data_IF_247057401809
#
_entry.id   IF_247057401809
#
_cell.length_a   1.000
_cell.length_b   1.000
_cell.length_c   1.000
_cell.angle_alpha   90.00
_cell.angle_beta   90.00
_cell.angle_gamma   90.00
#
_symmetry.space_group_name_H-M   'P 1'
#
loop_
_entity.id
_entity.type
_entity.pdbx_description
1 polymer ?
#
# COMPACT_ATOMS: atom_id res chain seq x y z
N UNK A 1 -12.95 -20.42 13.42
CA UNK A 1 -13.75 -19.95 14.26
C UNK A 1 -15.17 -18.88 13.73
N UNK A 2 -14.55 -18.09 13.19
CA UNK A 2 -14.80 -16.20 12.65
C UNK A 2 -15.90 -16.82 11.09
N UNK A 3 -15.56 -17.92 10.63
CA UNK A 3 -16.54 -18.22 9.35
C UNK A 3 -18.22 -19.21 9.83
N UNK A 4 -17.70 -19.41 11.01
CA UNK A 4 -18.97 -20.31 11.98
C UNK A 4 -20.02 -18.43 12.17
N UNK A 5 -19.56 -17.62 12.74
CA UNK A 5 -19.95 -16.43 12.68
C UNK A 5 -20.30 -15.41 11.67
N UNK A 6 -19.63 -15.57 10.31
CA UNK A 6 -19.68 -15.27 8.77
C UNK A 6 -19.46 -15.79 8.12
N UNK A 7 -20.64 -17.14 7.55
CA UNK A 7 -21.11 -18.09 6.61
C UNK A 7 -21.19 -17.16 5.45
N UNK A 8 -21.77 -15.85 5.62
CA UNK A 8 -21.99 -15.13 4.34
C UNK A 8 -20.52 -14.54 3.46
N UNK A 9 -19.58 -14.50 4.67
CA UNK A 9 -18.21 -13.96 4.16
C UNK A 9 -17.44 -15.55 3.12
N UNK A 10 -17.27 -16.66 3.59
CA UNK A 10 -17.51 -17.78 2.84
C UNK A 10 -18.06 -17.93 1.26
N UNK A 11 -19.45 -17.36 1.49
CA UNK A 11 -20.49 -17.39 0.51
C UNK A 11 -20.28 -16.47 -0.51
N UNK A 12 -20.13 -15.15 -0.41
CA UNK A 12 -19.72 -14.48 -1.44
C UNK A 12 -18.22 -14.51 -1.93
N UNK A 13 -17.47 -15.74 -1.83
CA UNK A 13 -16.60 -15.60 -3.10
C UNK A 13 -16.81 -16.62 -4.25
N UNK A 14 -18.32 -17.21 -3.92
CA UNK A 14 -18.27 -17.73 -5.06
C UNK A 14 -19.52 -16.54 -5.92
N UNK A 15 -19.49 -15.07 -5.08
CA UNK A 15 -20.47 -14.16 -5.97
C UNK A 15 -20.07 -13.94 -7.09
N UNK A 16 -20.19 -13.75 -8.43
CA UNK A 16 -20.03 -13.45 -9.73
C UNK A 16 -19.07 -11.77 -10.01
N UNK A 17 -20.37 -11.03 -9.16
CA UNK A 17 -20.24 -9.49 -9.48
C UNK A 17 -18.92 -9.36 -8.48
N UNK A 18 -18.89 -9.61 -7.14
CA UNK A 18 -17.70 -9.71 -6.51
C UNK A 18 -16.64 -10.48 -6.81
N UNK A 19 -16.09 -11.45 -6.98
CA UNK A 19 -15.27 -12.07 -7.92
C UNK A 19 -14.43 -10.95 -9.31
N UNK A 20 -15.63 -10.51 -10.07
CA UNK A 20 -15.41 -9.69 -11.12
C UNK A 20 -15.01 -7.91 -10.73
N UNK A 21 -15.05 -7.49 -9.26
CA UNK A 21 -14.95 -6.65 -8.74
C UNK A 21 -13.71 -6.20 -8.35
N UNK A 22 -13.57 -7.41 -7.58
CA UNK A 22 -12.47 -7.58 -6.39
C UNK A 22 -11.10 -8.81 -7.12
N UNK A 23 -11.10 -9.09 -8.13
CA UNK A 23 -10.49 -10.18 -8.59
C UNK A 23 -8.88 -10.53 -8.23
N UNK A 24 -8.07 -9.49 -8.34
CA UNK A 24 -6.58 -9.44 -7.59
C UNK A 24 -6.91 -9.45 -6.00
N UNK A 25 -7.72 -8.94 -5.57
CA UNK A 25 -7.65 -8.98 -3.75
C UNK A 25 -7.93 -10.32 -3.20
N UNK A 26 -9.16 -11.46 -3.95
CA UNK A 26 -8.80 -12.71 -3.47
C UNK A 26 -8.02 -13.23 -4.47
N UNK A 27 -7.65 -13.29 -5.61
CA UNK A 27 -6.19 -13.68 -6.56
C UNK A 27 -5.12 -13.58 -5.26
N UNK A 28 -5.13 -12.26 -4.67
CA UNK A 28 -3.93 -12.54 -3.60
C UNK A 28 -4.14 -13.10 -1.99
N UNK A 29 -5.29 -13.26 -1.73
CA UNK A 29 -5.88 -13.34 -0.51
C UNK A 29 -6.05 -15.24 -0.79
N UNK A 30 -6.08 -16.08 -1.95
CA UNK A 30 -5.83 -17.21 -2.50
C UNK A 30 -4.55 -17.68 -2.63
N UNK A 31 -3.45 -16.50 -3.04
CA UNK A 31 -2.28 -17.11 -3.35
C UNK A 31 -1.80 -17.59 -4.24
N UNK A 32 -2.86 -16.68 -4.96
CA UNK A 32 -2.27 -17.30 -6.57
C UNK A 32 -1.77 -15.99 -7.51
N UNK A 33 -1.62 -14.76 -7.10
CA UNK A 33 -1.22 -13.73 -6.67
C UNK A 33 -0.51 -13.20 -5.96
N UNK A 34 0.87 -12.02 -6.21
CA UNK A 34 1.17 -11.36 -5.63
C UNK A 34 0.66 -9.73 -4.88
N UNK A 35 0.79 -9.59 -3.87
CA UNK A 35 0.37 -8.50 -3.78
C UNK A 35 1.17 -7.00 -4.05
N UNK A 36 0.64 -6.02 -4.49
CA UNK A 36 1.46 -4.86 -5.12
C UNK A 36 2.85 -4.33 -4.10
N UNK A 37 2.82 -4.60 -2.68
CA UNK A 37 3.55 -3.94 -1.92
C UNK A 37 4.89 -4.91 -2.50
N UNK A 38 4.33 -6.32 -2.23
CA UNK A 38 5.41 -7.38 -2.96
C UNK A 38 6.15 -7.21 -4.26
N UNK A 39 5.65 -7.02 -4.92
CA UNK A 39 6.07 -6.82 -6.30
C UNK A 39 6.91 -5.74 -6.43
N UNK A 40 6.29 -4.51 -5.87
CA UNK A 40 6.61 -3.25 -5.79
C UNK A 40 8.15 -3.26 -5.13
N UNK A 41 8.40 -4.41 -3.59
CA UNK A 41 9.73 -4.46 -3.13
C UNK A 41 10.35 -5.16 -3.81
N UNK A 42 9.90 -5.97 -4.93
CA UNK A 42 11.10 -6.79 -5.81
C UNK A 42 11.95 -5.82 -7.12
N UNK A 43 11.13 -4.80 -7.14
CA UNK A 43 11.90 -4.48 -8.52
C UNK A 43 12.85 -3.45 -7.84
N UNK A 44 13.87 -3.93 -8.73
CA UNK A 44 15.11 -2.53 -7.90
C UNK A 44 14.91 -1.04 -8.82
N UNK A 45 15.57 0.13 -8.15
CA UNK A 45 15.46 1.68 -7.51
C UNK A 45 16.54 1.56 -7.61
N UNK A 46 17.57 2.60 -8.46
CA UNK A 46 18.49 3.35 -7.93
C UNK A 46 18.90 4.71 -8.18
N UNK A 47 18.51 5.08 -6.75
CA UNK A 47 19.05 6.14 -6.21
C UNK A 47 19.19 6.84 -5.28
N UNK A 48 19.86 8.21 -5.02
CA UNK A 48 20.44 8.61 -3.81
C UNK A 48 19.69 9.18 -3.60
N UNK A 49 19.69 9.45 -1.51
CA UNK A 49 19.04 10.13 -0.79
C UNK A 49 19.15 11.55 -1.03
N UNK A 50 20.44 12.09 -1.76
CA UNK A 50 20.97 13.31 -2.03
C UNK A 50 20.48 13.97 -3.42
N UNK A 51 20.02 12.80 -4.55
CA UNK A 51 19.23 13.24 -5.46
C UNK A 51 18.10 14.22 -5.25
N UNK A 52 18.24 15.38 -6.38
CA UNK A 52 17.08 16.20 -6.57
C UNK A 52 15.52 15.78 -6.38
N UNK A 53 14.07 16.39 -6.13
CA UNK A 53 13.25 15.36 -5.88
C UNK A 53 12.50 15.18 -7.34
N UNK A 54 12.96 16.27 -8.20
CA UNK A 54 12.23 15.65 -9.54
C UNK A 54 12.76 14.69 -10.09
N UNK A 55 14.40 14.51 -10.06
CA UNK A 55 14.11 13.35 -10.15
C UNK A 55 14.27 11.91 -9.90
N UNK A 56 13.80 11.73 -8.11
CA UNK A 56 13.01 11.02 -7.56
C UNK A 56 11.48 10.65 -8.61
N UNK A 57 11.04 11.36 -9.16
CA UNK A 57 9.56 11.49 -9.06
C UNK A 57 10.06 11.35 -10.95
N UNK A 58 10.66 11.68 -11.79
CA UNK A 58 10.68 10.81 -13.11
C UNK A 58 11.64 9.83 -12.79
N UNK A 59 12.37 9.15 -11.97
CA UNK A 59 12.58 7.71 -11.74
C UNK A 59 11.12 6.94 -11.00
N UNK A 60 10.51 7.46 -10.51
CA UNK A 60 9.42 6.78 -10.15
C UNK A 60 8.44 6.54 -11.08
N UNK A 61 8.43 7.33 -12.34
CA UNK A 61 7.28 7.28 -13.66
C UNK A 61 8.07 6.40 -14.32
N UNK A 62 9.15 5.98 -14.61
CA UNK A 62 9.64 4.98 -15.65
C UNK A 62 9.41 3.76 -14.54
N UNK A 63 9.73 3.68 -13.45
CA UNK A 63 9.69 2.18 -12.62
C UNK A 63 8.31 1.76 -12.58
N UNK A 64 6.87 3.60 -12.36
CA UNK A 64 5.84 3.01 -12.49
C UNK A 64 5.06 1.79 -13.77
N UNK A 65 5.87 2.20 -14.92
CA UNK A 65 5.42 1.05 -16.35
C UNK A 65 6.01 -0.04 -15.98
N UNK A 66 7.18 0.17 -15.69
CA UNK A 66 8.05 -1.18 -15.93
C UNK A 66 7.51 -1.93 -14.47
N UNK A 67 6.77 -1.27 -13.09
CA UNK A 67 6.00 -2.47 -12.32
C UNK A 67 4.85 -2.94 -12.48
N UNK A 68 4.10 -2.49 -13.60
CA UNK A 68 2.81 -2.58 -14.35
C UNK A 68 3.07 -3.92 -15.38
N UNK A 69 3.91 -4.11 -16.08
CA UNK A 69 5.02 -4.59 -16.60
C UNK A 69 5.52 -6.12 -15.61
N UNK A 70 6.19 -5.83 -15.05
CA UNK A 70 6.71 -6.92 -14.79
C UNK A 70 5.76 -7.88 -13.52
N UNK A 71 4.61 -6.75 -13.07
CA UNK A 71 3.27 -7.10 -12.38
C UNK A 71 2.44 -8.36 -12.95
N UNK A 72 2.66 -7.95 -14.99
CA UNK A 72 2.09 -8.72 -15.45
C UNK A 72 2.18 -10.25 -15.88
N UNK A 73 3.76 -9.93 -16.40
CA UNK A 73 4.69 -11.13 -16.29
C UNK A 73 4.50 -12.04 -14.57
N UNK A 74 4.47 -11.81 -14.25
CA UNK A 74 4.47 -12.16 -12.34
C UNK A 74 2.87 -13.19 -12.66
N UNK A 75 1.59 -12.29 -13.23
CA UNK A 75 0.54 -12.82 -13.47
C UNK A 75 0.21 -14.02 -14.47
N UNK A 76 1.09 -13.56 -14.91
CA UNK A 76 0.92 -14.73 -16.66
C UNK A 76 1.98 -16.03 -16.25
N UNK A 77 3.06 -15.97 -15.41
CA UNK A 77 3.52 -16.91 -14.48
C UNK A 77 4.76 -16.64 -15.76
N UNK A 78 4.94 -15.92 -16.85
CA UNK A 78 6.05 -15.69 -17.50
C UNK A 78 7.53 -14.97 -17.02
N UNK A 79 7.04 -14.54 -15.63
CA UNK A 79 8.20 -13.67 -15.09
C UNK A 79 8.86 -14.98 -14.13
N UNK A 80 10.12 -14.89 -13.28
CA UNK A 80 10.29 -15.17 -11.99
C UNK A 80 9.69 -15.36 -11.02
N UNK A 81 10.08 -15.57 -9.75
CA UNK A 81 9.62 -15.36 -8.47
C UNK A 81 9.92 -13.75 -7.95
N UNK A 82 9.72 -13.76 -6.61
CA UNK A 82 9.93 -12.20 -5.67
C UNK A 82 11.24 -12.19 -5.36
N UNK A 83 12.10 -11.68 -5.26
CA UNK A 83 13.42 -11.27 -4.83
C UNK A 83 13.75 -9.81 -4.70
N UNK A 84 14.31 -9.76 -3.13
CA UNK A 84 14.47 -8.25 -2.68
C UNK A 84 16.05 -7.95 -3.42
N UNK A 85 15.68 -6.87 -3.87
CA UNK A 85 16.85 -6.35 -4.21
C UNK A 85 17.23 -4.87 -2.75
N UNK A 86 18.94 -4.91 -2.65
CA UNK A 86 19.14 -3.74 -1.42
C UNK A 86 18.36 -2.48 -1.27
N UNK A 87 17.75 -1.96 -2.89
CA UNK A 87 17.25 -1.15 -2.70
C UNK A 87 15.93 -1.04 -3.85
N UNK A 88 14.97 -0.96 -3.58
CA UNK A 88 13.68 -1.33 -4.44
C UNK A 88 12.45 0.51 -4.85
N UNK A 89 11.63 -0.25 -5.91
CA UNK A 89 10.53 0.72 -6.45
C UNK A 89 9.89 1.35 -4.72
N UNK A 90 9.45 0.16 -4.20
CA UNK A 90 8.84 0.66 -2.65
C UNK A 90 9.85 1.71 -1.83
N UNK A 91 11.19 1.44 -1.58
CA UNK A 91 12.35 1.99 -1.02
C UNK A 91 12.14 3.54 -1.45
N UNK A 92 12.17 3.86 -2.85
CA UNK A 92 11.97 5.18 -3.54
C UNK A 92 10.42 5.71 -3.51
N UNK A 93 9.40 5.21 -3.43
CA UNK A 93 7.96 5.61 -2.92
C UNK A 93 8.44 6.02 -1.46
N UNK A 94 8.74 5.80 -0.37
CA UNK A 94 9.20 5.91 0.98
C UNK A 94 9.98 6.95 0.74
N UNK A 95 10.99 6.99 0.06
CA UNK A 95 11.79 8.08 0.31
C UNK A 95 11.17 9.47 -0.32
N UNK A 96 10.70 9.20 -1.42
CA UNK A 96 9.56 10.86 -2.11
C UNK A 96 8.29 10.77 -0.39
N UNK A 97 8.06 9.97 0.09
CA UNK A 97 6.70 10.54 1.02
C UNK A 97 7.48 10.83 2.17
N UNK A 98 9.07 10.51 2.66
CA UNK A 98 9.46 11.59 3.21
C UNK A 98 9.88 12.62 2.57
N UNK A 99 10.24 13.40 1.86
CA UNK A 99 10.33 14.61 1.63
C UNK A 99 8.34 14.86 1.58
N UNK A 100 7.84 14.35 1.01
CA UNK A 100 6.48 14.94 1.48
C UNK A 100 5.73 15.65 2.62
N UNK A 101 6.42 14.98 3.96
CA UNK A 101 6.53 15.10 5.03
C UNK A 101 6.99 16.88 5.33
N UNK A 102 7.69 16.71 5.19
CA UNK A 102 8.52 18.20 4.90
C UNK A 102 7.59 19.66 4.83
N UNK A 103 6.66 19.12 3.38
CA UNK A 103 5.78 20.19 2.82
C UNK A 103 4.17 19.23 3.10
N UNK A 104 3.77 19.51 4.10
CA UNK A 104 2.66 18.15 4.41
C UNK A 104 1.27 18.04 3.30
N UNK A 105 1.70 17.42 2.27
CA UNK A 105 0.19 16.97 1.75
C UNK A 105 -0.60 16.22 1.68
N UNK A 106 -0.18 15.12 2.61
CA UNK A 106 -0.70 13.96 2.19
C UNK A 106 -3.01 13.88 2.86
N UNK A 107 -2.89 14.63 3.07
CA UNK A 107 -4.56 15.06 2.98
C UNK A 107 -4.90 16.12 2.50
N UNK A 108 -6.36 16.33 2.32
CA UNK A 108 -6.72 17.05 1.04
C UNK A 108 -6.38 18.40 2.01
N UNK A 109 -6.30 19.05 2.79
CA UNK A 109 -6.03 20.41 3.49
C UNK A 109 -4.98 20.87 3.18
N UNK A 110 -3.85 19.83 2.88
CA UNK A 110 -2.93 20.30 1.98
C UNK A 110 -1.87 21.72 3.38
N UNK A 111 -1.64 20.49 4.28
CA UNK A 111 -1.37 21.75 5.96
C UNK A 111 -0.06 22.67 5.78
N UNK A 112 1.31 21.83 4.90
CA UNK A 112 2.56 22.49 3.80
C UNK A 112 3.06 21.98 5.87
N UNK A 113 2.11 21.43 6.77
CA UNK A 113 3.53 21.84 8.29
C UNK A 113 4.75 20.69 7.23
N UNK A 114 5.64 21.07 8.22
CA UNK A 114 7.40 20.35 7.98
C UNK A 114 7.40 19.59 9.02
N UNK A 115 6.60 18.26 9.08
CA UNK A 115 6.87 16.95 10.16
C UNK A 115 7.70 16.61 10.65
N UNK A 116 8.93 16.88 10.18
CA UNK A 116 10.11 15.87 10.03
C UNK A 116 10.90 17.27 11.07
N UNK A 117 10.71 18.75 11.05
CA UNK A 117 10.78 19.50 12.20
C UNK A 117 10.18 19.67 12.97
N UNK A 118 9.23 18.52 13.48
CA UNK A 118 8.18 18.47 14.64
C UNK A 118 7.05 19.03 14.61
N UNK A 119 6.74 19.82 13.35
CA UNK A 119 5.73 20.74 13.18
C UNK A 119 4.46 19.87 12.94
N UNK A 120 3.31 20.39 13.20
CA UNK A 120 1.88 19.59 13.56
C UNK A 120 0.80 20.51 12.53
N UNK A 121 0.15 20.15 11.68
CA UNK A 121 -0.51 21.02 10.87
C UNK A 121 -1.98 20.31 11.55
N UNK A 122 -2.78 21.04 10.92
CA UNK A 122 -4.60 20.79 11.65
C UNK A 122 -5.01 19.25 12.14
N UNK A 123 -4.52 18.28 11.38
CA UNK A 123 -4.77 16.71 11.69
C UNK A 123 -4.30 16.56 12.85
N UNK A 124 -3.02 17.65 14.11
CA UNK A 124 -2.30 16.75 14.84
C UNK A 124 -1.04 15.83 14.29
N UNK A 125 -1.04 15.29 13.45
CA UNK A 125 -0.23 14.26 13.68
C UNK A 125 1.51 14.22 13.69
N UNK A 126 2.01 14.21 13.57
CA UNK A 126 3.69 13.56 13.57
C UNK A 126 4.61 13.60 12.74
N UNK A 127 5.32 12.77 12.09
CA UNK A 127 6.12 12.45 11.39
C UNK A 127 5.94 10.81 11.25
N UNK A 128 5.42 10.22 12.78
CA UNK A 128 5.06 8.64 12.70
C UNK A 128 3.87 8.91 12.65
N UNK A 129 3.20 7.43 12.33
CA UNK A 129 1.87 7.35 12.34
C UNK A 129 1.18 6.85 14.05
N UNK A 130 0.31 7.61 14.65
CA UNK A 130 -0.07 7.13 15.61
C UNK A 130 -1.29 5.88 15.56
N UNK A 131 -1.48 4.95 16.31
CA UNK A 131 -2.10 3.54 16.03
C UNK A 131 -2.92 4.01 17.37
N UNK A 132 -3.86 4.07 17.08
CA UNK A 132 -5.37 3.76 18.51
C UNK A 132 -5.20 2.39 18.75
N UNK A 133 -5.82 1.65 17.93
CA UNK A 133 -6.01 0.03 17.77
C UNK A 133 -5.95 -0.60 16.36
N UNK A 134 -5.94 -1.99 17.02
CA UNK A 134 -5.31 -2.87 15.68
C UNK A 134 -6.22 -4.43 16.38
N UNK A 135 -7.07 -4.93 15.34
CA UNK A 135 -8.05 -5.75 15.68
C UNK A 135 -8.35 -6.18 14.37
N UNK A 136 -8.26 -7.79 14.82
CA UNK A 136 -9.72 -8.59 13.55
C UNK A 136 -10.60 -7.97 14.02
N UNK A 137 -11.21 -7.47 12.68
CA UNK A 137 -12.62 -6.72 12.55
C UNK A 137 -13.28 -7.67 11.15
N UNK A 138 -15.02 -7.87 11.78
CA UNK A 138 -15.67 -8.93 11.66
C UNK A 138 -16.38 -8.00 10.97
N UNK A 139 -16.88 -6.58 11.52
CA UNK A 139 -17.32 -5.76 11.04
C UNK A 139 -18.12 -4.99 9.89
N UNK A 140 -16.84 -5.39 8.44
CA UNK A 140 -16.82 -5.23 7.52
C UNK A 140 -17.98 -6.14 6.45
N UNK A 141 -18.19 -5.39 5.24
CA UNK A 141 -18.68 -6.55 3.84
C UNK A 141 -18.28 -7.87 4.27
N UNK A 142 -19.07 -8.61 3.72
CA UNK A 142 -18.78 -9.98 3.34
C UNK A 142 -17.14 -10.81 3.17
N UNK A 143 -17.10 -9.62 1.67
CA UNK A 143 -15.59 -9.60 0.69
C UNK A 143 -14.53 -8.96 1.78
N UNK A 144 -14.63 -8.45 2.63
CA UNK A 144 -13.70 -7.96 3.53
C UNK A 144 -13.42 -8.34 4.91
N UNK A 145 -13.95 -9.49 5.19
CA UNK A 145 -14.44 -10.23 6.62
C UNK A 145 -13.52 -11.70 6.34
N UNK A 146 -12.56 -12.20 7.23
CA UNK A 146 -12.24 -11.34 8.83
C UNK A 146 -11.45 -10.17 7.93
N UNK A 147 -11.10 -8.69 8.41
CA UNK A 147 -10.20 -7.36 8.26
C UNK A 147 -9.26 -7.78 8.97
N UNK A 148 -8.05 -7.20 8.33
CA UNK A 148 -6.40 -6.58 9.36
C UNK A 148 -7.24 -4.87 9.49
N UNK A 149 -7.73 -4.65 10.64
CA UNK A 149 -7.98 -3.10 11.13
C UNK A 149 -7.26 -2.26 11.74
N UNK A 150 -6.63 -1.20 11.03
CA UNK A 150 -5.80 -0.31 12.14
C UNK A 150 -6.09 0.74 12.06
N UNK A 151 -6.48 1.59 13.15
CA UNK A 151 -7.29 2.45 13.01
C UNK A 151 -6.04 3.50 13.69
N UNK A 152 -5.85 4.43 13.23
CA UNK A 152 -4.90 5.83 13.67
C UNK A 152 -5.59 7.00 14.12
N UNK A 153 -4.69 7.53 14.85
CA UNK A 153 -5.04 8.81 15.19
C UNK A 153 -4.48 10.06 14.14
N UNK A 154 -5.49 11.03 14.39
CA UNK A 154 -5.73 12.32 13.86
C UNK A 154 -6.70 13.19 13.29
N UNK A 155 -6.73 14.72 12.94
CA UNK A 155 -7.70 15.15 12.95
C UNK A 155 -8.85 14.40 14.05
N UNK A 156 -8.56 14.90 14.93
CA UNK A 156 -9.85 14.96 16.52
C UNK A 156 -9.91 16.91 15.81
#
# INVERSE_FOLDING_TARGET
MWSLLRPDSIAVLKDEKCRRSLGRYFDVFQERKYANFKVARSLPADFSRDDPTDKLWRLHEELTKEFYEFRRGLDSGEAGGLEAPPKSYLDLKVEIAKRILEDCRFCVRRCGANRRAGERGFCGCGADAAVSTSFEHLGEEPELVPSGTIFTCGCS
#
